data_IF_484137973172
#
_entry.id   IF_484137973172
#
_cell.length_a   1.000
_cell.length_b   1.000
_cell.length_c   1.000
_cell.angle_alpha   90.00
_cell.angle_beta   90.00
_cell.angle_gamma   90.00
#
_symmetry.space_group_name_H-M   'P 1'
#
loop_
_entity.id
_entity.type
_entity.pdbx_description
1 polymer ?
#
# COMPACT_ATOMS: atom_id res chain seq x y z
N UNK A 1 22.60 65.73 -1.15
CA UNK A 1 21.66 65.42 -0.03
C UNK A 1 20.26 64.16 0.00
N UNK A 2 20.17 63.61 0.53
CA UNK A 2 19.02 62.89 0.91
C UNK A 2 18.74 62.03 -0.34
N UNK A 3 18.41 60.61 -0.04
CA UNK A 3 18.33 59.64 0.86
C UNK A 3 18.52 58.45 0.80
N UNK A 4 19.01 57.76 1.61
CA UNK A 4 18.95 56.41 2.31
C UNK A 4 18.56 56.01 3.04
N UNK A 5 17.29 55.28 2.52
CA UNK A 5 16.18 54.65 3.07
C UNK A 5 15.59 53.55 2.29
N UNK A 6 15.68 52.81 2.36
CA UNK A 6 14.87 51.95 2.27
C UNK A 6 15.49 50.32 1.81
N UNK A 7 17.04 50.11 2.53
CA UNK A 7 17.21 48.57 2.00
C UNK A 7 16.09 47.86 3.07
N UNK A 8 15.05 47.52 2.10
CA UNK A 8 13.81 46.64 2.39
C UNK A 8 14.37 45.32 3.39
N UNK A 9 13.74 45.51 4.31
CA UNK A 9 13.62 43.88 5.14
C UNK A 9 13.50 42.67 4.41
N UNK A 10 15.01 41.94 4.11
CA UNK A 10 14.62 40.92 3.46
C UNK A 10 14.29 39.77 4.31
N UNK A 11 12.88 39.10 4.59
CA UNK A 11 12.35 38.27 5.82
C UNK A 11 13.85 38.27 6.07
N UNK A 12 13.79 37.70 7.24
CA UNK A 12 14.95 36.94 8.29
C UNK A 12 14.68 35.42 7.97
N UNK A 13 15.52 34.78 7.34
CA UNK A 13 16.02 33.53 7.04
C UNK A 13 15.75 32.69 8.76
N UNK A 14 14.06 32.42 8.87
CA UNK A 14 14.01 31.72 10.15
C UNK A 14 14.88 30.66 10.05
N UNK A 15 15.78 30.27 10.88
CA UNK A 15 17.37 29.00 10.75
C UNK A 15 16.31 28.23 11.90
N UNK A 16 15.21 28.04 11.98
CA UNK A 16 14.88 26.74 12.31
C UNK A 16 14.42 25.99 11.70
N UNK A 17 15.20 24.55 11.33
CA UNK A 17 14.35 23.59 10.47
C UNK A 17 13.41 23.24 10.19
N UNK A 18 12.60 23.55 9.59
CA UNK A 18 11.01 23.61 9.03
C UNK A 18 10.95 22.00 9.31
N UNK A 19 9.86 21.69 9.97
CA UNK A 19 9.24 20.52 10.53
C UNK A 19 7.99 20.27 9.79
N UNK A 20 7.42 18.82 9.56
CA UNK A 20 5.98 18.45 9.71
C UNK A 20 5.15 18.59 10.32
N UNK A 21 5.84 18.52 11.81
CA UNK A 21 5.00 18.94 13.18
C UNK A 21 5.39 20.89 13.41
N UNK A 22 5.61 21.55 12.63
CA UNK A 22 5.73 22.98 12.85
C UNK A 22 4.42 23.50 12.88
N UNK A 23 4.11 24.51 13.66
CA UNK A 23 2.22 25.34 13.67
C UNK A 23 1.71 25.23 12.48
N UNK A 24 2.30 25.63 11.64
CA UNK A 24 1.68 25.55 9.96
C UNK A 24 1.31 24.44 9.42
N UNK A 25 1.97 23.60 9.66
CA UNK A 25 1.88 21.87 9.13
C UNK A 25 0.98 21.12 10.33
N UNK A 26 1.26 21.24 11.41
CA UNK A 26 0.71 20.41 12.34
C UNK A 26 -0.73 19.76 12.27
N UNK A 27 -1.73 20.55 12.00
CA UNK A 27 -2.58 20.07 11.76
C UNK A 27 -3.15 19.23 10.57
N UNK A 28 -2.75 19.25 9.44
CA UNK A 28 -2.28 18.59 8.13
C UNK A 28 -1.97 17.14 8.57
N UNK A 29 -0.53 16.97 9.32
CA UNK A 29 0.05 16.18 9.78
C UNK A 29 -0.77 15.33 10.83
N UNK A 30 -0.90 16.04 11.77
CA UNK A 30 -2.38 14.76 12.79
C UNK A 30 -3.17 14.25 11.89
N UNK A 31 -3.72 14.77 10.90
CA UNK A 31 -4.47 14.38 10.54
C UNK A 31 -4.78 13.44 9.06
N UNK A 32 -3.57 13.65 8.21
CA UNK A 32 -3.21 12.43 7.40
C UNK A 32 -2.58 11.23 8.28
N UNK A 33 -1.65 11.53 9.54
CA UNK A 33 -1.21 10.55 10.24
C UNK A 33 -2.28 10.03 11.31
N UNK A 34 -3.30 10.68 11.54
CA UNK A 34 -4.61 9.74 12.24
C UNK A 34 -5.42 8.87 11.49
N UNK A 35 -5.75 9.24 10.18
CA UNK A 35 -6.23 8.59 8.90
C UNK A 35 -5.38 7.32 8.58
N UNK A 36 -4.35 7.68 8.26
CA UNK A 36 -3.95 6.28 7.94
C UNK A 36 -3.20 5.31 9.11
N UNK A 37 -3.18 5.72 10.53
CA UNK A 37 -3.20 4.59 11.74
C UNK A 37 -4.95 4.18 11.48
N UNK A 38 -5.69 4.79 11.50
CA UNK A 38 -6.87 4.09 11.77
C UNK A 38 -7.15 3.53 10.10
N UNK A 39 -6.61 3.36 9.13
CA UNK A 39 -6.96 2.43 8.52
C UNK A 39 -5.81 1.12 8.13
N UNK A 40 -4.69 1.41 8.59
CA UNK A 40 -3.64 0.58 8.86
C UNK A 40 -4.17 -0.58 10.23
N UNK A 41 -4.85 0.16 11.25
CA UNK A 41 -5.06 -0.45 12.74
C UNK A 41 -6.66 -1.33 11.84
N UNK A 42 -7.23 -0.87 11.15
CA UNK A 42 -8.59 -1.65 10.70
C UNK A 42 -8.19 -3.10 9.79
N UNK A 43 -7.06 -2.59 8.76
CA UNK A 43 -6.44 -4.04 8.33
C UNK A 43 -6.09 -4.92 8.97
N UNK A 44 -5.29 -4.51 10.04
CA UNK A 44 -4.62 -5.35 11.32
C UNK A 44 -5.87 -6.16 11.72
N UNK A 45 -6.50 -5.39 12.90
CA UNK A 45 -7.46 -6.23 13.31
C UNK A 45 -8.61 -6.54 12.95
N UNK A 46 -9.09 -6.45 11.52
CA UNK A 46 -10.02 -7.32 11.36
C UNK A 46 -9.43 -8.87 10.52
N UNK A 47 -7.91 -8.62 10.79
CA UNK A 47 -7.68 -10.14 10.39
C UNK A 47 -7.50 -11.23 11.29
N UNK A 48 -7.69 -10.18 12.21
CA UNK A 48 -7.14 -11.24 13.54
C UNK A 48 -9.01 -11.10 14.14
N UNK A 49 -9.51 -10.97 13.88
CA UNK A 49 -11.38 -10.96 14.16
C UNK A 49 -12.20 -11.50 13.04
N UNK A 50 -11.78 -11.79 12.18
CA UNK A 50 -12.54 -12.09 10.74
C UNK A 50 -12.56 -13.85 10.64
N UNK A 51 -12.08 -14.73 11.56
CA UNK A 51 -12.13 -16.16 12.02
C UNK A 51 -13.63 -16.38 12.76
N UNK A 52 -13.24 -15.44 13.76
CA UNK A 52 -14.80 -15.15 14.92
C UNK A 52 -16.19 -14.88 14.33
N UNK A 53 -15.60 -13.57 13.54
CA UNK A 53 -16.64 -13.35 12.45
C UNK A 53 -17.52 -14.06 11.70
N UNK A 54 -16.82 -14.63 10.93
CA UNK A 54 -17.42 -15.67 10.15
C UNK A 54 -18.03 -16.86 11.08
N UNK A 55 -17.22 -17.24 12.17
CA UNK A 55 -17.95 -18.05 12.69
C UNK A 55 -19.48 -17.90 13.42
N UNK A 56 -19.57 -16.47 13.76
CA UNK A 56 -20.80 -16.22 14.38
C UNK A 56 -22.08 -16.12 13.42
N UNK A 57 -21.29 -15.51 11.90
CA UNK A 57 -22.34 -15.43 10.91
C UNK A 57 -22.42 -16.66 10.13
N UNK A 58 -21.85 -18.19 10.01
CA UNK A 58 -22.16 -19.24 9.30
C UNK A 58 -21.56 -18.94 8.20
N UNK A 59 -20.74 -17.97 7.77
CA UNK A 59 -20.25 -17.85 6.47
C UNK A 59 -18.80 -18.14 6.02
N UNK A 60 -18.60 -19.46 6.40
CA UNK A 60 -16.81 -19.69 6.28
C UNK A 60 -16.40 -19.82 4.62
N UNK A 61 -17.24 -20.50 3.56
CA UNK A 61 -17.44 -20.13 2.02
C UNK A 61 -17.00 -18.77 2.02
N UNK A 62 -17.40 -17.73 2.44
CA UNK A 62 -17.18 -16.39 2.15
C UNK A 62 -15.93 -15.32 2.84
N UNK A 63 -15.27 -16.35 3.57
CA UNK A 63 -14.11 -15.76 4.37
C UNK A 63 -12.57 -15.09 3.23
N UNK A 64 -12.63 -16.05 2.74
CA UNK A 64 -11.63 -15.08 1.75
C UNK A 64 -12.18 -13.81 0.80
N UNK A 65 -13.53 -14.09 0.45
CA UNK A 65 -14.37 -12.58 -0.10
C UNK A 65 -14.58 -11.61 0.77
N UNK A 66 -14.65 -11.48 2.65
CA UNK A 66 -14.58 -10.19 3.14
C UNK A 66 -13.40 -9.30 2.87
N UNK A 67 -12.47 -10.19 2.68
CA UNK A 67 -10.64 -9.57 2.47
C UNK A 67 -10.65 -9.19 0.70
N UNK A 68 -11.07 -9.79 -0.08
CA UNK A 68 -10.87 -9.95 -1.48
C UNK A 68 -11.71 -8.29 -1.76
N UNK A 69 -13.35 -8.42 -1.38
CA UNK A 69 -13.84 -7.44 -1.39
C UNK A 69 -13.67 -5.97 -1.22
N UNK A 70 -13.16 -5.93 -0.36
CA UNK A 70 -12.07 -4.49 0.25
C UNK A 70 -10.69 -4.07 -0.92
N UNK A 71 -10.22 -5.12 -0.94
CA UNK A 71 -8.88 -4.48 -1.96
C UNK A 71 -9.26 -4.17 -3.34
N UNK A 72 -10.08 -5.36 -3.78
CA UNK A 72 -10.53 -5.04 -5.37
C UNK A 72 -12.07 -3.85 -5.28
N UNK A 73 -12.22 -3.09 -4.12
CA UNK A 73 -12.98 -2.05 -4.52
C UNK A 73 -11.98 -0.86 -4.43
N UNK A 74 -10.84 -1.02 -3.83
CA UNK A 74 -10.19 0.09 -3.41
C UNK A 74 -9.32 0.60 -4.34
N UNK A 75 -9.04 -0.36 -5.45
CA UNK A 75 -8.83 0.05 -6.61
C UNK A 75 -9.39 0.39 -7.65
N UNK A 76 -10.68 0.58 -7.42
CA UNK A 76 -11.66 1.58 -8.66
C UNK A 76 -11.87 3.07 -7.81
N UNK A 77 -11.59 3.04 -6.40
CA UNK A 77 -11.73 4.17 -5.39
C UNK A 77 -10.32 4.69 -5.73
N UNK A 78 -9.35 4.30 -5.47
CA UNK A 78 -7.81 4.79 -6.07
C UNK A 78 -7.96 5.83 -7.18
N UNK A 79 -8.48 5.23 -8.53
CA UNK A 79 -8.38 5.24 -9.88
C UNK A 79 -9.32 6.49 -9.99
N UNK A 80 -10.78 6.82 -9.06
CA UNK A 80 -11.77 7.70 -9.42
C UNK A 80 -10.96 8.85 -8.49
N UNK A 81 -10.43 8.62 -7.53
CA UNK A 81 -9.72 9.44 -6.58
C UNK A 81 -8.68 10.46 -7.32
N UNK A 82 -7.79 9.78 -7.92
CA UNK A 82 -6.97 10.10 -8.81
C UNK A 82 -7.43 11.63 -9.94
N UNK A 83 -7.94 10.65 -10.81
CA UNK A 83 -8.94 11.94 -11.71
C UNK A 83 -9.70 13.33 -10.99
N UNK A 84 -10.17 12.74 -9.88
CA UNK A 84 -10.91 13.93 -8.87
C UNK A 84 -10.14 14.75 -8.46
N UNK A 85 -8.90 14.27 -7.79
CA UNK A 85 -8.25 15.02 -7.35
C UNK A 85 -6.91 15.94 -8.26
N UNK A 86 -6.57 15.98 -9.26
CA UNK A 86 -6.46 16.43 -10.16
C UNK A 86 -7.03 17.77 -10.46
N UNK A 87 -8.52 17.18 -10.75
CA UNK A 87 -9.46 18.70 -11.37
C UNK A 87 -9.97 19.03 -9.99
N UNK A 88 -10.17 19.03 -8.97
CA UNK A 88 -10.84 19.36 -7.90
C UNK A 88 -9.87 19.58 -6.66
N UNK A 89 -8.56 19.05 -6.67
CA UNK A 89 -7.76 19.31 -5.47
C UNK A 89 -8.61 17.75 -4.56
N UNK A 90 -7.90 17.45 -3.48
CA UNK A 90 -7.83 16.18 -2.60
C UNK A 90 -9.43 16.54 -1.79
N UNK A 91 -9.62 17.50 -1.66
CA UNK A 91 -10.59 17.68 -0.20
C UNK A 91 -11.75 16.68 -0.67
N UNK A 92 -12.25 17.12 -2.00
CA UNK A 92 -13.84 16.32 -2.41
C UNK A 92 -13.37 14.39 -2.02
N UNK A 93 -12.24 14.21 -3.24
CA UNK A 93 -12.12 12.50 -2.90
C UNK A 93 -11.83 12.08 -1.35
N UNK A 94 -10.80 13.22 -0.59
CA UNK A 94 -10.80 12.58 0.84
C UNK A 94 -12.30 12.48 1.69
N UNK A 95 -12.92 13.59 1.47
CA UNK A 95 -14.02 14.07 2.62
C UNK A 95 -15.10 12.73 2.03
N UNK A 96 -15.62 12.70 0.59
CA UNK A 96 -16.13 11.61 0.20
C UNK A 96 -15.69 10.11 0.55
N UNK A 97 -14.54 10.40 0.17
CA UNK A 97 -13.79 8.45 0.56
C UNK A 97 -13.91 8.53 2.30
N UNK A 98 -13.67 9.45 2.88
CA UNK A 98 -13.83 8.57 4.60
C UNK A 98 -15.05 8.63 4.93
N UNK A 99 -16.27 9.41 4.12
CA UNK A 99 -17.86 9.14 4.52
C UNK A 99 -17.62 7.93 4.15
N UNK A 100 -17.96 7.67 2.58
CA UNK A 100 -17.99 6.08 1.96
C UNK A 100 -17.53 4.80 3.24
N UNK A 101 -15.93 4.86 3.16
CA UNK A 101 -15.76 4.37 4.22
C UNK A 101 -15.82 3.82 5.45
N UNK A 102 -16.82 5.10 6.05
CA UNK A 102 -17.65 5.16 7.58
C UNK A 102 -18.61 4.55 7.30
N UNK A 103 -19.40 4.45 6.51
CA UNK A 103 -20.80 4.26 5.53
C UNK A 103 -20.58 2.45 5.74
N UNK A 104 -19.24 1.93 5.16
CA UNK A 104 -19.03 0.50 5.07
C UNK A 104 -18.55 0.16 6.26
N UNK A 105 -18.07 0.71 6.90
CA UNK A 105 -17.54 0.43 8.51
C UNK A 105 -18.79 0.48 9.60
N UNK A 106 -19.84 1.09 9.71
CA UNK A 106 -20.96 1.04 9.95
C UNK A 106 -21.67 -0.40 9.49
N UNK A 107 -21.90 -0.36 8.26
CA UNK A 107 -22.40 -1.59 6.87
C UNK A 107 -21.87 -3.07 8.03
N UNK A 108 -20.65 -3.01 7.96
CA UNK A 108 -19.78 -4.32 8.25
C UNK A 108 -19.80 -4.77 10.07
N UNK A 109 -19.70 -3.35 10.81
CA UNK A 109 -20.03 -3.87 11.86
C UNK A 109 -21.89 -3.91 12.79
N UNK A 110 -22.51 -3.54 11.71
CA UNK A 110 -23.94 -3.86 12.24
C UNK A 110 -24.35 -5.64 11.22
N UNK A 111 -23.46 -6.15 10.73
CA UNK A 111 -23.68 -7.49 9.68
C UNK A 111 -24.76 -8.02 10.55
N UNK A 112 -25.67 -8.80 10.11
CA UNK A 112 -26.38 -9.74 10.74
C UNK A 112 -26.03 -11.13 9.93
N UNK A 113 -26.03 -11.11 8.12
CA UNK A 113 -24.85 -12.01 7.53
C UNK A 113 -24.02 -11.60 7.19
N UNK A 114 -22.93 -12.95 6.24
CA UNK A 114 -22.01 -12.49 5.84
C UNK A 114 -21.82 -11.84 5.05
N UNK A 115 -23.40 -12.01 4.14
CA UNK A 115 -23.30 -11.58 2.62
C UNK A 115 -23.38 -9.89 3.19
N UNK A 116 -23.80 -9.23 3.95
CA UNK A 116 -23.72 -8.03 4.38
C UNK A 116 -22.45 -7.57 5.08
N UNK A 117 -21.43 -8.23 5.47
CA UNK A 117 -20.34 -8.61 6.00
C UNK A 117 -19.28 -7.50 4.47
N UNK A 118 -19.66 -8.73 3.71
CA UNK A 118 -18.90 -8.62 2.48
C UNK A 118 -18.87 -7.08 1.60
N UNK A 119 -20.43 -6.96 1.67
CA UNK A 119 -21.23 -5.97 1.35
C UNK A 119 -20.20 -4.56 2.11
N UNK A 120 -20.72 -4.32 3.47
CA UNK A 120 -19.77 -3.63 3.93
C UNK A 120 -18.22 -3.67 3.49
N UNK A 121 -17.68 -4.64 3.42
CA UNK A 121 -16.28 -4.38 3.07
C UNK A 121 -16.11 -4.11 1.59
N UNK A 122 -16.57 -4.07 0.60
CA UNK A 122 -16.84 -3.92 -0.51
C UNK A 122 -16.80 -2.15 -0.57
N UNK A 123 -17.67 -1.19 0.30
CA UNK A 123 -17.99 -0.02 0.25
C UNK A 123 -16.79 0.53 1.04
N UNK A 124 -16.33 -0.02 2.20
CA UNK A 124 -15.72 0.61 3.16
C UNK A 124 -14.38 0.51 1.82
N UNK A 125 -13.73 -0.72 1.34
CA UNK A 125 -12.90 -0.63 0.25
C UNK A 125 -12.67 0.28 -0.78
N UNK A 126 -13.75 0.62 -1.53
CA UNK A 126 -14.25 2.07 -2.46
C UNK A 126 -13.23 3.29 -1.27
N UNK A 127 -14.10 2.99 -0.26
CA UNK A 127 -14.03 4.58 0.58
C UNK A 127 -12.32 4.76 0.94
N UNK A 128 -12.00 3.71 1.10
CA UNK A 128 -10.06 3.16 1.68
C UNK A 128 -9.37 3.66 0.33
N UNK A 129 -9.52 3.36 -0.89
CA UNK A 129 -9.13 3.43 -2.51
C UNK A 129 -9.22 4.90 -2.14
N UNK A 130 -10.01 5.62 -1.92
CA UNK A 130 -10.53 7.49 -1.99
C UNK A 130 -9.56 8.22 -1.60
N UNK A 131 -9.63 7.51 -0.39
CA UNK A 131 -9.19 8.36 0.99
C UNK A 131 -6.87 8.29 0.79
N UNK A 132 -6.50 6.63 0.25
CA UNK A 132 -5.43 7.02 0.14
C UNK A 132 -4.88 7.88 -0.76
N UNK A 133 -5.37 7.89 -2.04
CA UNK A 133 -4.63 8.67 -3.71
C UNK A 133 -4.94 10.38 -3.08
N UNK A 134 -5.99 10.76 -2.10
CA UNK A 134 -6.27 11.65 -1.72
C UNK A 134 -5.41 12.19 -0.20
N UNK A 135 -4.68 11.45 0.64
CA UNK A 135 -3.51 11.63 1.14
C UNK A 135 -2.30 12.00 0.47
N UNK A 136 -1.98 11.01 -0.91
CA UNK A 136 -0.91 10.93 -1.57
C UNK A 136 -0.79 12.76 -2.04
N UNK A 137 -1.89 13.13 -2.35
CA UNK A 137 -2.14 14.39 -3.30
C UNK A 137 -1.81 15.38 -2.24
N UNK A 138 -2.51 15.32 -1.22
CA UNK A 138 -2.60 16.36 0.05
C UNK A 138 -1.11 16.22 0.14
N UNK A 139 -0.52 15.47 0.69
CA UNK A 139 1.30 15.66 0.30
C UNK A 139 1.72 16.37 -0.38
N UNK A 140 1.55 15.84 -1.69
CA UNK A 140 1.93 16.75 -3.03
C UNK A 140 2.38 18.13 -2.77
N UNK A 141 0.55 18.77 -2.15
CA UNK A 141 0.26 19.57 -2.73
C UNK A 141 0.51 20.91 -1.30
N UNK A 142 0.22 19.96 -0.25
CA UNK A 142 0.12 21.03 1.14
C UNK A 142 1.72 20.82 1.55
N UNK A 143 3.08 20.40 1.41
CA UNK A 143 4.20 20.13 1.97
C UNK A 143 5.28 21.01 0.52
N UNK A 144 6.13 21.45 1.18
CA UNK A 144 7.36 22.04 0.03
C UNK A 144 7.78 20.69 -0.40
N UNK A 145 8.65 20.36 -1.22
CA UNK A 145 10.01 19.52 -1.59
C UNK A 145 10.46 18.81 -0.57
N UNK A 146 11.02 19.86 0.15
CA UNK A 146 12.01 19.44 1.24
C UNK A 146 11.31 18.75 2.30
N UNK A 147 10.24 18.58 2.62
CA UNK A 147 9.35 17.75 3.54
C UNK A 147 8.55 16.73 3.10
N UNK A 148 8.22 16.49 1.86
CA UNK A 148 7.13 15.49 1.54
C UNK A 148 7.99 14.09 1.53
N UNK A 149 9.30 13.79 1.72
CA UNK A 149 9.71 13.07 1.48
C UNK A 149 9.65 12.16 3.43
N UNK A 150 9.53 13.28 4.43
CA UNK A 150 9.19 13.53 5.47
C UNK A 150 7.88 12.76 5.66
N UNK A 151 7.00 13.41 5.71
CA UNK A 151 5.88 13.00 5.39
C UNK A 151 5.38 11.67 4.86
N UNK A 152 5.95 10.92 3.66
CA UNK A 152 5.45 9.77 3.49
C UNK A 152 6.39 9.13 4.09
N UNK A 153 7.55 9.66 4.72
CA UNK A 153 8.06 8.68 6.07
C UNK A 153 7.61 8.37 6.97
N UNK A 154 6.75 9.24 7.61
CA UNK A 154 5.54 9.60 8.70
C UNK A 154 4.12 8.81 8.18
N UNK A 155 4.17 8.57 7.10
CA UNK A 155 2.78 7.71 6.37
C UNK A 155 3.45 6.45 6.62
N UNK A 156 4.38 6.02 6.01
CA UNK A 156 5.06 4.64 6.09
C UNK A 156 5.53 4.34 7.58
N UNK A 157 5.61 4.85 8.51
CA UNK A 157 5.78 4.26 10.09
C UNK A 157 3.96 4.39 10.37
N UNK A 158 3.18 4.29 9.81
CA UNK A 158 2.29 4.55 10.51
C UNK A 158 1.54 3.01 10.84
N UNK A 159 2.16 2.28 10.03
CA UNK A 159 1.89 0.88 9.77
C UNK A 159 2.67 0.29 11.04
N UNK A 160 3.79 0.83 11.57
CA UNK A 160 4.36 -0.25 12.83
C UNK A 160 3.45 -0.21 13.86
N UNK A 161 2.83 1.27 14.45
CA UNK A 161 2.20 0.84 15.45
C UNK A 161 0.97 -0.33 15.57
N UNK A 162 -0.24 -0.15 14.56
CA UNK A 162 -0.74 -0.82 14.37
C UNK A 162 -0.60 -2.45 14.02
N UNK A 163 0.56 -2.26 13.16
CA UNK A 163 1.24 -3.99 13.20
C UNK A 163 1.45 -4.53 14.66
N UNK A 164 1.93 -4.29 15.21
CA UNK A 164 2.31 -4.56 16.92
C UNK A 164 1.50 -4.64 17.79
N UNK A 165 0.25 -3.36 17.98
CA UNK A 165 -0.63 -3.41 18.99
C UNK A 165 -1.90 -3.91 18.55
N UNK A 166 -2.67 -4.01 16.67
CA UNK A 166 -3.63 -4.06 16.11
C UNK A 166 -4.43 -5.29 16.96
N UNK A 167 -3.39 -6.83 16.75
CA UNK A 167 -4.02 -7.55 17.19
C UNK A 167 -4.37 -7.93 18.24
N UNK A 168 -3.62 -7.24 18.83
CA UNK A 168 -4.04 -7.19 20.62
C UNK A 168 -5.24 -6.82 21.06
N UNK A 169 -5.02 -5.74 20.29
CA UNK A 169 -6.63 -4.22 20.68
C UNK A 169 -7.54 -5.60 20.01
N UNK A 170 -7.65 -5.90 19.27
CA UNK A 170 -8.79 -6.87 18.34
C UNK A 170 -9.02 -8.04 19.18
N UNK A 171 -8.03 -8.64 19.58
CA UNK A 171 -8.26 -9.92 20.74
C UNK A 171 -8.92 -9.49 22.34
N UNK A 172 -8.33 -8.64 22.48
CA UNK A 172 -9.40 -8.05 23.49
C UNK A 172 -10.79 -7.97 23.54
N UNK A 173 -10.96 -6.45 22.06
CA UNK A 173 -12.45 -5.99 22.00
C UNK A 173 -13.38 -7.46 21.51
N UNK A 174 -12.69 -8.44 20.61
CA UNK A 174 -13.34 -9.79 20.20
C UNK A 174 -14.16 -10.51 21.12
N UNK A 175 -12.90 -11.12 22.41
CA UNK A 175 -12.98 -11.62 23.39
C UNK A 175 -13.78 -11.23 24.35
N UNK A 176 -13.97 -9.78 24.84
CA UNK A 176 -14.80 -9.12 26.04
C UNK A 176 -15.45 -8.58 25.12
N UNK A 177 -15.65 -8.32 24.35
CA UNK A 177 -17.42 -7.07 23.62
C UNK A 177 -17.77 -7.83 22.61
N UNK A 178 -17.63 -7.86 21.10
CA UNK A 178 -17.37 -8.40 20.25
C UNK A 178 -16.80 -8.04 19.05
N UNK A 179 -16.58 -8.50 17.69
CA UNK A 179 -15.35 -8.24 16.92
C UNK A 179 -15.95 -7.20 16.15
N UNK A 180 -17.33 -6.99 16.49
CA UNK A 180 -18.17 -6.24 15.58
C UNK A 180 -17.26 -4.59 16.11
N UNK A 181 -16.87 -4.54 17.30
CA UNK A 181 -16.18 -3.14 17.80
C UNK A 181 -15.37 -2.45 17.41
N UNK A 182 -14.66 -3.87 16.14
CA UNK A 182 -12.98 -2.90 15.53
C UNK A 182 -13.87 -1.86 14.36
N UNK A 183 -14.86 -2.47 14.13
CA UNK A 183 -15.65 -1.48 12.63
C UNK A 183 -16.57 -0.27 13.63
N UNK A 184 -17.44 -0.72 14.37
CA UNK A 184 -18.11 0.92 14.95
C UNK A 184 -16.71 1.59 15.44
N UNK A 185 -15.95 0.89 16.62
CA UNK A 185 -14.92 1.59 17.07
C UNK A 185 -14.17 2.66 15.99
N UNK A 186 -13.38 2.08 15.11
CA UNK A 186 -13.00 3.06 14.23
C UNK A 186 -13.94 3.67 13.33
N UNK A 187 -15.61 3.06 13.25
CA UNK A 187 -16.55 4.47 12.58
C UNK A 187 -16.18 5.74 13.05
N UNK A 188 -16.02 5.65 14.56
CA UNK A 188 -16.73 7.08 15.50
C UNK A 188 -15.20 7.40 15.33
N UNK A 189 -14.09 7.02 15.19
CA UNK A 189 -12.80 7.55 15.20
C UNK A 189 -12.06 8.03 14.17
N UNK A 190 -13.17 7.93 13.10
CA UNK A 190 -12.73 8.90 11.58
C UNK A 190 -13.05 10.21 11.56
N UNK A 191 -13.79 10.46 12.62
CA UNK A 191 -14.10 11.91 13.32
C UNK A 191 -12.88 12.39 13.56
N UNK A 192 -11.88 12.11 14.02
CA UNK A 192 -10.72 12.79 14.18
C UNK A 192 -9.93 13.46 12.79
N UNK A 193 -9.54 12.61 11.99
CA UNK A 193 -9.25 13.26 11.14
C UNK A 193 -9.92 13.68 10.16
N UNK A 194 -11.19 13.64 10.22
CA UNK A 194 -11.62 14.55 9.15
C UNK A 194 -12.33 16.12 10.20
N UNK A 195 -12.35 15.85 11.91
CA UNK A 195 -12.02 17.54 11.89
C UNK A 195 -10.64 18.13 11.79
N UNK A 196 -9.55 17.58 11.74
CA UNK A 196 -7.94 17.98 11.70
C UNK A 196 -8.40 18.63 10.09
N UNK A 197 -8.45 17.76 9.26
CA UNK A 197 -8.19 18.02 8.05
C UNK A 197 -9.37 19.03 7.03
N UNK A 198 -10.41 18.89 7.47
CA UNK A 198 -11.24 19.58 7.02
C UNK A 198 -10.86 21.21 6.51
N UNK A 199 -10.36 21.77 7.33
CA UNK A 199 -10.01 22.95 7.30
C UNK A 199 -8.58 23.26 6.25
N UNK A 200 -7.78 22.28 6.37
CA UNK A 200 -6.58 22.62 5.64
C UNK A 200 -6.61 22.28 4.09
N UNK A 201 -7.87 21.59 4.39
CA UNK A 201 -8.24 20.88 2.87
C UNK A 201 -8.69 22.36 2.25
N UNK A 202 -10.01 23.27 2.66
CA UNK A 202 -10.25 23.72 2.71
C UNK A 202 -9.42 25.07 1.58
N UNK A 203 -8.42 25.38 2.37
CA UNK A 203 -7.70 26.43 2.17
C UNK A 203 -6.30 25.60 1.36
N UNK A 204 -6.97 24.88 0.57
CA UNK A 204 -5.41 24.48 -0.47
C UNK A 204 -6.31 24.89 -1.90
N UNK A 205 -5.13 25.63 -2.48
CA UNK A 205 -5.49 26.21 -4.24
C UNK A 205 -6.32 24.94 -4.77
N UNK A 206 -7.74 25.11 -5.08
CA UNK A 206 -8.12 24.20 -6.10
C UNK A 206 -8.00 24.65 -7.52
N UNK A 207 -7.60 23.41 -7.80
CA UNK A 207 -7.47 24.07 -9.82
C UNK A 207 -8.71 24.27 -10.75
N UNK A 208 -8.77 25.41 -11.18
CA UNK A 208 -10.14 25.49 -11.89
C UNK A 208 -9.92 24.67 -12.77
N UNK A 209 -11.03 23.96 -13.19
CA UNK A 209 -11.59 22.76 -13.95
C UNK A 209 -11.69 23.45 -15.54
N UNK A 210 -10.02 23.05 -16.47
CA UNK A 210 -10.74 23.16 -17.14
C UNK A 210 -11.59 22.42 -18.01
N UNK A 211 -12.46 22.97 -19.16
CA UNK A 211 -13.59 22.13 -19.75
C UNK A 211 -12.67 20.96 -20.62
N UNK A 212 -13.02 20.18 -20.23
CA UNK A 212 -12.40 18.76 -20.82
C UNK A 212 -13.23 18.49 -22.95
N UNK A 213 -12.43 18.57 -23.59
CA UNK A 213 -12.76 18.23 -24.50
C UNK A 213 -13.22 16.59 -24.94
N UNK A 214 -13.90 16.19 -25.68
CA UNK A 214 -14.80 14.89 -26.25
C UNK A 214 -13.72 13.83 -26.00
N UNK A 215 -12.08 13.86 -26.44
CA UNK A 215 -11.12 12.89 -26.42
C UNK A 215 -10.61 12.55 -24.88
N UNK A 216 -10.23 13.84 -24.02
CA UNK A 216 -10.44 13.74 -22.68
C UNK A 216 -11.16 12.65 -21.96
N UNK A 217 -12.70 13.38 -22.06
CA UNK A 217 -13.97 12.81 -21.47
C UNK A 217 -13.71 11.25 -22.01
N UNK A 218 -13.68 10.51 -23.44
CA UNK A 218 -13.50 9.32 -23.68
C UNK A 218 -12.25 8.70 -23.25
N UNK A 219 -11.05 9.12 -22.41
CA UNK A 219 -10.22 8.87 -22.29
C UNK A 219 -10.54 8.47 -21.01
N UNK A 220 -10.74 9.07 -19.99
CA UNK A 220 -11.29 9.18 -18.68
C UNK A 220 -12.33 8.69 -18.69
N UNK A 221 -13.05 7.97 -18.94
CA UNK A 221 -14.14 6.88 -19.68
C UNK A 221 -13.19 5.76 -19.83
N UNK A 222 -12.86 5.10 -20.33
CA UNK A 222 -12.22 4.52 -20.74
C UNK A 222 -10.59 3.83 -19.87
N UNK A 223 -10.66 4.90 -18.54
CA UNK A 223 -9.68 4.61 -17.49
C UNK A 223 -10.46 3.85 -16.39
N UNK A 224 -11.76 4.58 -16.31
CA UNK A 224 -12.85 4.21 -15.29
C UNK A 224 -13.11 2.65 -15.58
N UNK A 225 -13.47 2.60 -17.05
CA UNK A 225 -13.72 1.18 -17.29
C UNK A 225 -12.81 0.18 -16.97
N UNK A 226 -10.94 0.81 -17.41
CA UNK A 226 -10.57 0.12 -17.18
C UNK A 226 -9.89 -0.40 -15.24
N UNK A 227 -10.41 0.23 -14.36
CA UNK A 227 -10.49 0.47 -13.14
C UNK A 227 -11.89 -0.66 -12.72
N UNK A 228 -12.58 -0.52 -13.40
CA UNK A 228 -13.76 -1.33 -12.67
C UNK A 228 -13.31 -3.44 -13.56
N UNK A 229 -12.48 -3.26 -14.92
CA UNK A 229 -12.18 -4.86 -15.50
C UNK A 229 -11.48 -5.56 -14.17
N UNK A 230 -10.03 -4.04 -14.12
CA UNK A 230 -8.96 -4.62 -13.08
C UNK A 230 -9.18 -5.06 -11.87
N UNK A 231 -10.25 -4.27 -11.19
CA UNK A 231 -11.14 -4.95 -9.92
C UNK A 231 -11.46 -5.90 -9.67
N UNK A 232 -12.13 -6.09 -10.81
CA UNK A 232 -13.02 -7.63 -11.47
C UNK A 232 -12.24 -8.70 -11.50
N UNK A 233 -11.24 -8.36 -12.30
CA UNK A 233 -10.23 -9.47 -12.48
C UNK A 233 -9.38 -9.69 -11.31
N UNK A 234 -8.94 -8.92 -10.53
CA UNK A 234 -7.81 -9.01 -9.42
C UNK A 234 -9.25 -9.56 -8.11
N UNK A 235 -10.41 -9.61 -8.27
CA UNK A 235 -11.44 -10.38 -7.04
C UNK A 235 -11.31 -12.03 -8.11
N UNK A 236 -11.42 -11.90 -9.09
CA UNK A 236 -11.41 -13.39 -9.92
C UNK A 236 -10.07 -13.86 -9.43
N UNK A 237 -8.84 -13.20 -10.03
CA UNK A 237 -7.96 -13.93 -9.49
C UNK A 237 -7.98 -14.68 -8.45
N UNK A 238 -7.82 -13.43 -7.00
CA UNK A 238 -8.01 -13.86 -5.94
C UNK A 238 -9.02 -15.04 -5.71
N UNK A 239 -9.95 -15.28 -6.11
CA UNK A 239 -11.17 -16.06 -5.35
C UNK A 239 -10.55 -17.54 -6.44
N UNK A 240 -10.18 -17.28 -7.57
CA UNK A 240 -9.66 -18.75 -8.19
C UNK A 240 -8.43 -19.09 -7.90
N UNK A 241 -7.58 -18.63 -7.33
CA UNK A 241 -6.11 -19.28 -6.42
C UNK A 241 -6.48 -19.89 -5.04
N UNK A 242 -7.96 -19.81 -4.20
CA UNK A 242 -8.07 -20.55 -3.36
C UNK A 242 -8.38 -22.10 -3.59
N UNK A 243 -9.23 -21.71 -4.66
CA UNK A 243 -9.73 -23.16 -5.25
C UNK A 243 -9.26 -24.00 -6.34
N UNK A 244 -8.84 -25.09 -5.75
CA UNK A 244 -8.21 -26.01 -7.00
C UNK A 244 -9.36 -26.95 -7.37
N UNK A 245 -10.26 -26.65 -7.84
CA UNK A 245 -11.55 -26.94 -8.55
C UNK A 245 -12.13 -26.96 -10.30
N UNK A 246 -12.63 -26.81 -10.25
CA UNK A 246 -13.16 -26.50 -11.99
C UNK A 246 -13.43 -24.79 -11.99
N UNK A 247 -13.45 -24.57 -10.79
CA UNK A 247 -14.22 -23.14 -10.12
C UNK A 247 -12.62 -22.31 -10.86
N UNK A 248 -11.41 -23.10 -10.04
CA UNK A 248 -10.47 -22.16 -10.00
C UNK A 248 -10.08 -22.24 -11.01
N UNK A 249 -10.14 -23.65 -11.51
CA UNK A 249 -9.89 -23.25 -13.62
C UNK A 249 -10.19 -22.53 -14.24
N UNK A 250 -11.58 -22.27 -13.91
CA UNK A 250 -12.21 -21.04 -14.77
C UNK A 250 -11.85 -19.60 -14.47
N UNK A 251 -11.97 -19.33 -13.45
CA UNK A 251 -12.04 -18.40 -12.77
C UNK A 251 -10.57 -17.45 -13.58
N UNK A 252 -9.03 -18.43 -12.46
CA UNK A 252 -7.97 -18.11 -12.76
C UNK A 252 -7.18 -17.05 -14.39
N UNK A 253 -8.34 -18.10 -15.33
CA UNK A 253 -8.08 -17.59 -17.05
C UNK A 253 -8.34 -16.14 -17.54
N UNK A 254 -10.13 -16.55 -16.96
CA UNK A 254 -10.96 -15.26 -16.91
C UNK A 254 -10.57 -13.84 -16.07
N UNK A 255 -9.49 -14.38 -14.91
CA UNK A 255 -9.19 -13.05 -14.29
C UNK A 255 -8.10 -12.51 -15.18
N UNK A 256 -7.14 -13.11 -16.11
CA UNK A 256 -5.88 -12.82 -16.76
C UNK A 256 -6.71 -11.86 -18.16
N UNK A 257 -7.81 -12.63 -18.54
CA UNK A 257 -8.66 -12.11 -19.67
C UNK A 257 -8.59 -10.48 -19.40
N UNK A 258 -9.42 -10.58 -18.22
CA UNK A 258 -9.43 -8.91 -17.46
C UNK A 258 -8.40 -8.11 -17.57
N UNK A 259 -7.86 -8.51 -16.69
CA UNK A 259 -6.33 -8.18 -16.22
C UNK A 259 -5.49 -7.24 -17.17
N UNK A 260 -5.06 -8.46 -18.39
CA UNK A 260 -3.98 -8.25 -19.36
C UNK A 260 -4.37 -6.97 -20.06
N UNK A 261 -5.36 -6.88 -20.60
CA UNK A 261 -5.84 -5.44 -21.59
C UNK A 261 -6.11 -4.28 -20.78
N UNK A 262 -7.06 -4.31 -19.34
CA UNK A 262 -7.01 -3.25 -18.35
C UNK A 262 -5.99 -2.62 -17.81
N UNK A 263 -4.95 -3.33 -16.96
CA UNK A 263 -4.02 -2.93 -16.54
C UNK A 263 -3.38 -1.93 -17.14
N UNK A 264 -2.40 -1.98 -18.26
CA UNK A 264 -1.94 -1.26 -18.66
C UNK A 264 -2.39 0.17 -19.09
N UNK A 265 -3.78 0.30 -19.33
CA UNK A 265 -4.75 1.61 -19.68
C UNK A 265 -4.54 2.52 -17.99
N UNK A 266 -4.31 1.86 -16.91
CA UNK A 266 -4.02 2.48 -15.41
C UNK A 266 -2.82 3.24 -15.27
N UNK A 267 -1.37 2.50 -16.16
CA UNK A 267 -0.23 3.04 -15.75
C UNK A 267 -0.28 4.03 -16.83
N UNK A 268 1.18 4.66 -16.49
CA UNK A 268 1.73 6.15 -17.62
C UNK A 268 1.96 5.08 -18.72
N UNK A 269 1.99 5.48 -19.99
CA UNK A 269 2.38 5.06 -20.98
C UNK A 269 3.85 4.68 -21.14
N UNK A 270 3.91 3.28 -21.21
CA UNK A 270 5.15 3.15 -21.41
C UNK A 270 5.89 2.57 -19.83
N UNK A 271 5.21 1.86 -19.05
CA UNK A 271 5.58 1.54 -17.89
C UNK A 271 5.73 0.16 -18.01
N UNK A 272 4.96 -0.23 -18.53
CA UNK A 272 5.46 -1.74 -18.80
C UNK A 272 6.70 -2.44 -20.09
N UNK A 273 7.14 -0.98 -20.47
CA UNK A 273 8.39 -1.84 -21.46
C UNK A 273 9.46 -0.90 -20.16
N UNK A 274 9.28 -0.23 -19.45
CA UNK A 274 10.08 0.12 -18.89
C UNK A 274 10.93 1.43 -19.38
N UNK A 275 9.91 2.67 -19.72
CA UNK A 275 10.83 4.18 -20.37
C UNK A 275 11.28 4.63 -19.29
N UNK A 276 12.40 5.39 -19.16
CA UNK A 276 12.98 5.70 -18.48
C UNK A 276 11.82 7.12 -17.86
N UNK A 277 12.56 7.35 -16.44
CA UNK A 277 11.75 8.19 -15.71
C UNK A 277 10.46 8.00 -14.97
N UNK A 278 9.28 8.90 -14.98
CA UNK A 278 8.16 8.08 -14.16
C UNK A 278 7.95 6.84 -14.59
N UNK A 279 7.45 6.48 -15.66
CA UNK A 279 6.78 5.09 -15.84
C UNK A 279 7.77 3.64 -15.15
N UNK A 280 9.11 3.82 -14.85
CA UNK A 280 10.10 2.93 -14.77
C UNK A 280 9.95 3.08 -12.91
N UNK A 281 9.82 4.50 -12.12
CA UNK A 281 9.56 4.61 -10.80
C UNK A 281 7.98 3.87 -10.92
N UNK A 282 7.19 4.07 -11.32
CA UNK A 282 6.00 3.17 -11.05
C UNK A 282 5.60 1.97 -10.72
N UNK A 283 6.79 1.00 -12.03
CA UNK A 283 6.95 0.05 -12.84
C UNK A 283 7.84 -1.01 -11.22
N UNK A 284 8.66 0.21 -10.75
CA UNK A 284 9.69 -0.45 -9.63
C UNK A 284 9.22 -0.48 -8.32
N UNK A 285 7.71 0.03 -8.15
CA UNK A 285 7.20 0.12 -6.93
C UNK A 285 6.19 -0.95 -7.02
N UNK A 286 5.69 -1.45 -8.74
CA UNK A 286 5.23 -3.07 -8.58
C UNK A 286 5.90 -3.74 -7.75
N UNK A 287 7.03 -3.81 -8.78
CA UNK A 287 7.81 -5.43 -8.91
C UNK A 287 8.16 -4.85 -7.33
N UNK A 288 8.71 -4.14 -6.92
CA UNK A 288 9.16 -4.23 -5.41
C UNK A 288 8.20 -4.68 -4.15
N UNK A 289 6.96 -4.24 -4.40
CA UNK A 289 5.92 -4.36 -3.64
C UNK A 289 5.31 -6.11 -3.99
N UNK A 290 5.45 -6.52 -5.32
CA UNK A 290 5.34 -8.22 -5.31
C UNK A 290 6.26 -8.77 -4.98
N UNK A 291 7.42 -8.48 -4.67
CA UNK A 291 8.60 -9.39 -4.25
C UNK A 291 8.75 -9.53 -2.74
N UNK A 292 8.45 -8.40 -2.25
CA UNK A 292 8.92 -7.88 -0.28
C UNK A 292 7.43 -8.37 0.20
N UNK A 293 6.09 -8.37 -0.95
CA UNK A 293 4.88 -8.56 0.17
C UNK A 293 4.64 -10.10 -0.48
N UNK A 294 5.15 -10.60 -1.40
CA UNK A 294 5.03 -11.68 -1.86
C UNK A 294 6.02 -12.83 -0.79
N UNK A 295 7.03 -12.48 -0.38
CA UNK A 295 8.06 -13.63 0.33
C UNK A 295 6.92 -13.49 1.98
N UNK A 296 7.15 -12.07 2.33
CA UNK A 296 6.52 -12.16 3.74
C UNK A 296 4.77 -12.75 3.97
N UNK A 297 4.22 -13.36 2.94
CA UNK A 297 3.22 -13.77 2.99
C UNK A 297 3.25 -15.31 3.33
N UNK A 298 4.03 -16.00 2.45
CA UNK A 298 4.42 -17.16 2.86
C UNK A 298 5.26 -18.01 3.91
N UNK A 299 6.27 -16.66 4.67
CA UNK A 299 7.48 -16.89 5.63
C UNK A 299 6.55 -17.28 6.84
N UNK A 300 5.47 -17.09 7.26
CA UNK A 300 5.05 -17.83 8.60
C UNK A 300 4.72 -19.09 7.87
N UNK A 301 3.97 -19.49 6.86
CA UNK A 301 3.23 -20.52 6.61
C UNK A 301 4.31 -21.52 6.26
N UNK A 302 5.73 -21.09 6.09
CA UNK A 302 7.05 -22.25 6.03
C UNK A 302 7.55 -22.03 7.01
N UNK A 303 7.48 -21.36 8.07
CA UNK A 303 8.12 -21.96 9.43
C UNK A 303 7.06 -22.42 10.12
N UNK A 304 5.77 -22.48 9.61
CA UNK A 304 4.77 -23.27 10.53
C UNK A 304 4.79 -24.70 10.20
N UNK A 305 4.53 -24.79 8.67
CA UNK A 305 4.12 -25.68 8.11
C UNK A 305 5.49 -26.60 7.95
N UNK A 306 6.19 -26.28 7.56
CA UNK A 306 7.78 -26.64 7.18
C UNK A 306 8.54 -26.76 8.63
N UNK A 307 8.84 -26.19 9.31
CA UNK A 307 9.42 -25.85 10.54
C UNK A 307 9.22 -26.15 11.44
N UNK A 308 7.94 -26.77 11.57
CA UNK A 308 7.04 -27.28 12.98
C UNK A 308 7.20 -25.97 13.90
N UNK A 309 7.22 -24.94 13.60
CA UNK A 309 7.03 -23.59 14.71
C UNK A 309 5.77 -23.20 15.20
N UNK A 310 5.48 -22.59 16.26
CA UNK A 310 4.72 -22.04 16.62
C UNK A 310 4.13 -20.96 16.04
N UNK A 311 2.88 -20.51 15.62
CA UNK A 311 1.87 -19.23 14.96
C UNK A 311 2.81 -18.28 15.95
N UNK A 312 2.49 -18.18 16.94
CA UNK A 312 3.53 -16.92 17.63
C UNK A 312 4.90 -16.96 17.45
N UNK A 313 5.98 -17.42 17.08
CA UNK A 313 7.25 -17.17 16.79
C UNK A 313 7.11 -16.64 15.27
N UNK A 314 6.25 -17.80 14.27
CA UNK A 314 6.42 -17.41 13.44
C UNK A 314 5.95 -15.80 12.94
N UNK A 315 4.98 -14.95 13.74
CA UNK A 315 4.81 -13.69 13.80
C UNK A 315 5.39 -13.17 14.14
N UNK A 316 6.06 -12.96 15.12
CA UNK A 316 7.44 -12.32 15.41
C UNK A 316 8.55 -12.16 14.64
N UNK A 317 8.74 -13.33 14.13
CA UNK A 317 9.75 -12.75 12.96
C UNK A 317 9.16 -11.50 11.92
N UNK A 318 7.69 -11.32 11.52
CA UNK A 318 7.63 -10.34 11.04
C UNK A 318 7.61 -8.80 11.72
N UNK A 319 7.31 -8.72 13.04
CA UNK A 319 7.78 -7.48 13.89
C UNK A 319 9.21 -7.17 13.00
N UNK A 320 10.26 -7.75 13.51
CA UNK A 320 11.43 -7.31 13.04
C UNK A 320 11.64 -6.22 11.84
N UNK A 321 10.97 -6.92 10.94
CA UNK A 321 10.32 -6.42 9.81
C UNK A 321 9.67 -5.15 9.41
N UNK A 322 9.10 -4.82 10.47
CA UNK A 322 8.46 -3.87 10.85
C UNK A 322 8.84 -2.39 11.54
N UNK A 323 9.38 -3.01 12.31
CA UNK A 323 10.73 -2.04 13.05
C UNK A 323 11.93 -1.36 12.10
N UNK A 324 12.48 -2.38 11.49
CA UNK A 324 13.48 -1.90 10.20
C UNK A 324 12.72 -1.38 9.25
N UNK A 325 11.63 -1.44 8.51
CA UNK A 325 11.05 -0.50 7.95
C UNK A 325 11.18 0.82 8.18
N UNK A 326 10.29 1.08 9.46
CA UNK A 326 10.56 2.65 10.37
C UNK A 326 11.56 3.01 10.35
N UNK A 327 12.49 2.00 10.62
CA UNK A 327 14.00 3.24 10.86
C UNK A 327 14.69 3.32 9.74
N UNK A 328 14.21 2.38 8.55
CA UNK A 328 14.59 2.54 7.35
C UNK A 328 14.19 4.32 6.46
N UNK A 329 12.69 4.43 7.03
CA UNK A 329 11.82 5.72 6.57
C UNK A 329 12.24 6.54 7.62
N UNK A 330 12.60 6.50 8.76
CA UNK A 330 12.67 7.55 8.75
C UNK A 330 14.47 8.15 8.62
N UNK A 331 15.38 7.35 8.70
CA UNK A 331 16.97 7.69 8.24
C UNK A 331 17.09 7.77 7.29
N UNK A 332 16.61 8.12 5.94
CA UNK A 332 16.58 8.34 4.42
C UNK A 332 16.29 9.79 4.49
N UNK A 333 16.02 10.25 4.99
CA UNK A 333 15.11 11.72 5.84
C UNK A 333 16.39 12.71 6.39
N UNK A 334 17.53 11.99 7.00
CA UNK A 334 18.74 12.69 7.66
C UNK A 334 19.67 13.65 6.62
N UNK A 335 20.38 14.79 7.39
CA UNK A 335 20.75 15.49 6.47
C UNK A 335 22.02 14.60 6.54
N UNK A 336 22.29 13.60 7.00
CA UNK A 336 23.73 12.37 6.41
C UNK A 336 23.63 11.91 5.83
N UNK A 337 22.05 11.04 5.09
CA UNK A 337 22.10 10.86 3.83
C UNK A 337 21.60 11.65 2.83
N UNK A 338 20.74 12.65 3.10
CA UNK A 338 20.82 13.01 2.45
C UNK A 338 20.90 13.90 1.15
N UNK A 339 22.96 14.26 1.90
CA UNK A 339 23.94 15.17 1.20
C UNK A 339 24.94 14.13 0.53
N UNK A 340 24.65 13.22 0.69
CA UNK A 340 25.77 12.02 0.52
C UNK A 340 24.68 11.46 -0.81
N UNK A 341 24.13 10.87 -0.78
CA UNK A 341 22.82 9.55 -0.92
C UNK A 341 21.53 10.79 -1.95
N UNK A 342 21.91 10.17 -3.31
CA UNK A 342 21.01 10.87 -4.48
C UNK A 342 19.44 10.26 -3.68
N UNK A 343 18.71 10.60 -4.31
CA UNK A 343 17.16 9.65 -4.66
C UNK A 343 17.13 8.55 -5.26
N UNK A 344 17.43 8.83 -6.25
CA UNK A 344 17.92 7.53 -7.37
C UNK A 344 18.75 6.66 -7.03
N UNK A 345 19.73 7.03 -5.92
CA UNK A 345 21.11 6.12 -4.92
C UNK A 345 19.94 5.35 -4.01
N UNK A 346 19.43 6.25 -3.28
CA UNK A 346 18.15 5.55 -2.45
C UNK A 346 17.62 4.17 -2.80
N UNK A 347 17.05 4.67 -4.05
CA UNK A 347 16.15 3.76 -4.22
C UNK A 347 16.47 2.51 -4.88
N UNK A 348 17.82 2.71 -5.72
CA UNK A 348 18.68 1.61 -6.14
C UNK A 348 19.35 0.67 -5.19
N UNK A 349 19.96 1.38 -3.67
CA UNK A 349 20.41 0.31 -2.73
C UNK A 349 19.25 -0.28 -2.22
N UNK A 350 18.25 0.60 -1.55
CA UNK A 350 16.82 0.11 -1.28
C UNK A 350 16.53 -1.51 -1.78
N UNK A 351 16.64 -1.23 -3.32
CA UNK A 351 16.19 -2.58 -3.89
C UNK A 351 17.10 -3.40 -4.10
N UNK A 352 18.07 -3.23 -3.91
CA UNK A 352 19.14 -4.42 -4.13
C UNK A 352 19.67 -4.98 -2.40
N UNK A 353 19.33 -3.85 -1.42
CA UNK A 353 19.26 -4.48 0.19
C UNK A 353 18.17 -5.21 0.04
N UNK A 354 16.83 -4.71 -0.43
CA UNK A 354 15.60 -6.11 -0.23
C UNK A 354 15.90 -7.30 -1.07
N UNK A 355 15.99 -6.88 -2.55
CA UNK A 355 16.46 -8.11 -3.30
C UNK A 355 17.47 -8.95 -2.69
N UNK A 356 18.56 -8.75 -1.97
CA UNK A 356 19.64 -9.11 -1.95
C UNK A 356 19.67 -9.74 -0.10
N UNK A 357 18.98 -9.70 0.29
CA UNK A 357 17.91 -9.85 1.53
C UNK A 357 17.06 -11.40 1.47
N UNK A 358 16.64 -11.03 0.74
CA UNK A 358 15.50 -11.76 0.27
C UNK A 358 16.17 -13.57 0.30
N UNK A 359 17.50 -13.90 -0.47
CA UNK A 359 18.28 -15.04 -0.24
C UNK A 359 18.33 -15.68 1.08
N UNK A 360 18.48 -14.43 2.14
CA UNK A 360 18.29 -15.26 3.54
C UNK A 360 17.05 -16.26 3.83
N UNK A 361 15.88 -15.80 2.96
CA UNK A 361 14.31 -16.63 3.04
C UNK A 361 14.94 -17.94 2.48
N UNK A 362 15.89 -17.68 1.12
CA UNK A 362 15.80 -19.47 0.69
C UNK A 362 16.63 -19.93 2.35
N UNK A 363 17.66 -19.31 2.58
CA UNK A 363 18.30 -20.84 3.53
C UNK A 363 17.60 -21.10 4.50
N UNK A 364 16.90 -20.01 4.61
CA UNK A 364 16.18 -20.09 6.27
C UNK A 364 14.88 -21.69 6.07
N UNK A 365 14.71 -21.77 4.76
CA UNK A 365 14.05 -23.21 4.08
C UNK A 365 14.41 -24.54 4.89
N UNK A 366 16.02 -24.65 4.90
CA UNK A 366 16.78 -25.35 5.79
C UNK A 366 16.48 -25.74 7.37
N UNK A 367 16.56 -26.57 7.67
CA UNK A 367 15.71 -26.47 9.17
C UNK A 367 17.50 -26.85 9.95
N UNK A 368 18.41 -26.98 8.94
CA UNK A 368 20.07 -26.27 10.10
C UNK A 368 20.19 -25.21 10.47
N UNK A 369 19.48 -23.98 9.76
CA UNK A 369 19.53 -22.85 9.52
C UNK A 369 19.26 -22.14 10.87
N UNK A 370 19.95 -21.99 11.35
CA UNK A 370 18.94 -20.56 12.95
C UNK A 370 18.29 -20.27 12.31
N UNK A 371 17.14 -19.78 13.61
CA UNK A 371 15.68 -18.88 13.14
C UNK A 371 16.03 -17.64 13.07
N UNK A 372 17.06 -16.89 13.37
CA UNK A 372 17.48 -15.70 13.14
C UNK A 372 17.94 -15.11 11.82
N UNK A 373 18.22 -16.08 11.30
CA UNK A 373 18.83 -15.77 9.58
C UNK A 373 16.96 -15.80 9.31
N UNK A 374 16.05 -15.59 9.25
CA UNK A 374 14.63 -15.66 8.77
C UNK A 374 14.29 -14.08 9.19
N UNK A 375 14.56 -13.98 10.50
CA UNK A 375 14.56 -12.71 11.66
C UNK A 375 15.44 -11.31 10.52
N UNK A 376 16.90 -11.64 10.35
CA UNK A 376 17.59 -10.74 10.40
C UNK A 376 17.40 -10.66 8.38
N UNK A 377 17.39 -12.13 7.34
CA UNK A 377 16.47 -11.84 6.14
C UNK A 377 15.67 -10.63 5.89
N UNK A 378 14.19 -10.96 7.01
CA UNK A 378 12.88 -10.13 6.68
C UNK A 378 13.56 -8.45 7.47
N UNK A 379 14.29 -8.58 8.38
CA UNK A 379 14.78 -7.13 8.62
C UNK A 379 15.72 -6.36 7.80
N UNK A 380 16.34 -6.99 7.23
CA UNK A 380 17.13 -6.04 5.95
C UNK A 380 16.73 -5.71 4.52
N UNK A 381 15.34 -7.13 4.22
CA UNK A 381 14.75 -6.70 3.22
C UNK A 381 13.40 -5.54 3.46
N UNK A 382 13.45 -5.48 4.95
CA UNK A 382 11.83 -4.52 4.73
C UNK A 382 12.74 -2.93 5.30
N UNK A 383 14.35 -2.70 5.68
CA UNK A 383 15.26 -1.89 5.39
C UNK A 383 14.84 -1.70 4.25
N UNK A 384 15.81 -2.26 3.24
CA UNK A 384 15.67 -1.92 1.38
C UNK A 384 14.23 -1.43 1.21
N UNK A 385 12.82 -1.78 1.38
CA UNK A 385 12.05 -1.51 1.09
C UNK A 385 11.75 -0.36 1.90
N UNK A 386 11.78 -0.07 2.90
CA UNK A 386 11.38 1.11 3.95
C UNK A 386 12.28 2.25 3.09
N UNK A 387 13.63 2.07 2.99
CA UNK A 387 14.12 2.99 1.69
C UNK A 387 13.28 3.38 0.85
N UNK A 388 13.12 2.77 -0.47
CA UNK A 388 12.84 2.74 -1.43
C UNK A 388 11.44 3.24 -1.56
N UNK A 389 10.35 2.74 -1.05
CA UNK A 389 8.52 3.16 -0.91
C UNK A 389 8.70 4.59 -1.08
N UNK A 390 8.67 5.03 0.32
CA UNK A 390 8.67 6.74 0.55
C UNK A 390 9.57 7.27 -0.75
N UNK A 391 10.92 7.22 -1.12
CA UNK A 391 11.71 7.84 -2.12
C UNK A 391 11.17 7.93 -3.34
N UNK A 392 10.15 6.63 -3.49
CA UNK A 392 9.48 6.50 -4.80
C UNK A 392 8.46 6.99 -4.98
N UNK A 393 7.51 7.14 -3.91
CA UNK A 393 6.49 7.84 -3.61
C UNK A 393 6.76 9.68 -3.67
N UNK A 394 7.78 10.00 -3.44
CA UNK A 394 8.38 11.71 -4.02
C UNK A 394 8.77 11.18 -4.68
N UNK A 395 9.37 10.89 -5.40
CA UNK A 395 10.05 10.71 -7.05
C UNK A 395 8.69 10.83 -7.62
N UNK A 396 7.60 9.93 -7.95
CA UNK A 396 6.72 9.62 -8.49
C UNK A 396 5.89 11.26 -8.72
N UNK A 397 6.10 12.26 -7.25
CA UNK A 397 5.46 13.60 -7.18
C UNK A 397 6.07 14.56 -8.40
N UNK A 398 7.46 14.83 -8.07
CA UNK A 398 8.92 15.25 -8.58
C UNK A 398 8.83 15.16 -10.36
N UNK A 399 8.58 13.42 -10.83
CA UNK A 399 8.08 13.60 -11.88
C UNK A 399 7.32 13.45 -13.03
N UNK A 400 6.05 14.04 -11.75
CA UNK A 400 4.97 14.25 -12.41
C UNK A 400 4.46 15.86 -12.96
N UNK A 401 3.64 16.15 -13.55
CA UNK A 401 3.25 17.47 -14.09
C UNK A 401 2.14 17.68 -12.86
N UNK A 402 2.18 18.85 -12.01
CA UNK A 402 0.85 19.10 -11.33
C UNK A 402 -0.34 18.99 -10.83
N UNK A 403 -1.19 19.05 -12.72
CA UNK A 403 -1.91 18.52 -13.34
C UNK A 403 -2.11 16.53 -13.69
N UNK A 404 -1.22 15.85 -13.01
CA UNK A 404 -1.56 14.34 -13.26
C UNK A 404 -1.28 13.61 -12.06
N UNK A 405 -0.41 14.51 -10.75
CA UNK A 405 0.07 14.21 -9.42
C UNK A 405 -1.33 13.31 -9.03
N UNK A 406 -2.58 13.33 -9.32
CA UNK A 406 -3.57 12.70 -8.41
C UNK A 406 -3.18 11.46 -9.43
N UNK A 407 -3.72 11.45 -10.67
CA UNK A 407 -3.44 10.24 -11.60
C UNK A 407 -2.64 9.46 -11.27
N UNK A 408 -1.03 9.89 -11.25
CA UNK A 408 0.06 9.36 -11.40
C UNK A 408 0.48 8.39 -9.90
N UNK A 409 0.17 9.37 -8.54
CA UNK A 409 -0.24 9.16 -7.72
C UNK A 409 -1.11 7.22 -7.19
N UNK A 410 -2.43 7.48 -7.90
CA UNK A 410 -3.37 6.58 -8.23
C UNK A 410 -2.87 5.25 -8.78
N UNK A 411 -1.84 5.75 -10.15
CA UNK A 411 -1.28 4.46 -10.86
C UNK A 411 -0.18 3.81 -9.79
N UNK A 412 0.43 4.49 -8.90
CA UNK A 412 1.40 4.16 -8.23
C UNK A 412 0.87 3.11 -7.24
N UNK A 413 -0.06 3.61 -6.71
CA UNK A 413 -1.10 2.57 -5.44
C UNK A 413 -1.85 1.67 -6.27
N UNK A 414 -2.17 1.63 -7.64
CA UNK A 414 -2.58 0.52 -8.09
C UNK A 414 -1.89 -0.50 -8.65
N UNK A 415 -0.42 -0.04 -9.04
CA UNK A 415 0.54 -0.65 -9.33
C UNK A 415 0.80 -1.61 -8.13
N UNK A 416 1.32 -0.80 -7.31
CA UNK A 416 1.41 -1.71 -5.92
C UNK A 416 0.84 -2.89 -5.21
N UNK A 417 -1.00 -2.39 -5.34
CA UNK A 417 -2.09 -3.34 -5.29
C UNK A 417 -2.26 -4.36 -6.11
N UNK A 418 -1.79 -4.11 -7.53
CA UNK A 418 -2.34 -5.24 -8.20
C UNK A 418 -0.53 -6.31 -8.39
N UNK A 419 0.47 -5.68 -8.32
CA UNK A 419 1.74 -6.65 -7.91
C UNK A 419 1.55 -7.36 -7.24
N UNK A 420 1.11 -7.19 -5.88
CA UNK A 420 1.26 -7.77 -4.32
C UNK A 420 0.33 -8.71 -4.51
N UNK A 421 -0.87 -8.74 -5.14
CA UNK A 421 -2.33 -9.45 -5.10
C UNK A 421 -1.88 -10.33 -6.10
N UNK A 422 -1.58 -10.12 -7.07
CA UNK A 422 -0.96 -11.39 -8.52
C UNK A 422 -0.08 -11.88 -8.00
N UNK A 423 1.12 -11.28 -7.16
CA UNK A 423 1.84 -12.22 -7.04
C UNK A 423 2.08 -13.55 -5.55
N UNK A 424 1.31 -13.12 -5.07
CA UNK A 424 0.46 -13.81 -3.93
C UNK A 424 -0.36 -14.78 -4.25
N UNK A 425 -1.05 -14.05 -5.27
CA UNK A 425 -2.31 -15.50 -6.03
C UNK A 425 -1.17 -16.58 -6.96
N UNK A 426 -0.52 -15.99 -7.66
CA UNK A 426 0.25 -17.07 -8.01
C UNK A 426 0.66 -17.83 -7.35
N UNK A 427 1.74 -17.27 -6.59
CA UNK A 427 2.68 -17.79 -5.37
C UNK A 427 1.84 -18.88 -4.46
N UNK A 428 -0.19 -19.16 -4.39
CA UNK A 428 -0.53 -19.61 -3.80
C UNK A 428 -0.97 -20.65 -4.38
N UNK A 429 -0.98 -20.42 -6.09
CA UNK A 429 -1.73 -21.67 -6.67
C UNK A 429 -0.80 -22.50 -6.97
N UNK A 430 0.81 -22.31 -6.99
CA UNK A 430 1.86 -22.81 -7.92
C UNK A 430 1.95 -23.81 -6.21
N UNK A 431 1.90 -22.97 -5.12
CA UNK A 431 2.12 -23.77 -3.66
C UNK A 431 0.75 -24.64 -3.28
N UNK A 432 -0.36 -24.64 -3.70
CA UNK A 432 -1.39 -25.97 -3.95
C UNK A 432 -1.34 -26.95 -4.83
N UNK A 433 -0.32 -26.42 -5.93
CA UNK A 433 -0.35 -27.16 -7.59
C UNK A 433 0.96 -28.39 -7.24
N UNK A 434 1.68 -27.77 -6.04
CA UNK A 434 3.42 -28.62 -6.31
C UNK A 434 2.61 -29.28 -4.60
N UNK A 435 2.20 -28.48 -3.72
CA UNK A 435 2.34 -29.32 -2.09
C UNK A 435 0.97 -30.52 -1.96
N UNK A 436 0.67 -30.80 -2.89
CA UNK A 436 -0.66 -31.89 -3.41
C UNK A 436 0.71 -33.26 -3.28
N UNK A 437 0.85 -34.28 -1.84
CA UNK A 437 0.89 -34.69 -1.67
C UNK A 437 1.83 -35.10 -0.66
N UNK A 438 3.13 -36.20 -0.50
CA UNK A 438 4.35 -36.14 0.17
C UNK A 438 5.09 -35.06 -0.16
N UNK A 439 5.26 -34.37 -1.53
CA UNK A 439 6.23 -33.20 -1.60
C UNK A 439 5.57 -31.82 -0.58
N UNK A 440 4.37 -31.83 0.25
CA UNK A 440 4.03 -30.63 1.35
C UNK A 440 5.18 -30.33 2.26
N UNK A 441 5.73 -31.69 2.53
CA UNK A 441 6.50 -31.52 3.67
C UNK A 441 8.32 -30.69 2.99
N UNK A 442 8.24 -31.35 1.70
CA UNK A 442 9.41 -31.02 1.19
C UNK A 442 9.68 -29.08 1.06
N UNK A 443 10.91 -28.87 1.34
CA UNK A 443 11.24 -27.62 1.66
C UNK A 443 11.41 -26.73 -0.36
N UNK A 444 11.18 -28.03 -1.03
CA UNK A 444 11.92 -27.52 -2.29
C UNK A 444 10.71 -26.23 -3.15
N UNK A 445 9.37 -26.31 -2.62
CA UNK A 445 8.09 -25.28 -2.47
C UNK A 445 8.51 -24.25 -2.23
N UNK A 446 8.75 -23.75 -1.23
CA UNK A 446 9.38 -22.72 -0.82
C UNK A 446 10.35 -22.00 -0.89
N UNK A 447 11.08 -22.83 -1.73
CA UNK A 447 12.65 -22.39 -2.33
C UNK A 447 12.23 -21.49 -3.46
N UNK A 448 11.66 -22.77 -4.29
CA UNK A 448 11.28 -22.23 -5.48
C UNK A 448 10.06 -20.48 -5.40
N UNK A 449 9.18 -21.02 -4.68
CA UNK A 449 8.42 -19.56 -4.51
C UNK A 449 8.98 -18.36 -4.27
N UNK A 450 10.39 -18.68 -3.18
CA UNK A 450 11.44 -17.60 -2.78
C UNK A 450 12.06 -16.97 -4.37
N UNK A 451 12.42 -17.55 -5.04
CA UNK A 451 13.43 -17.67 -5.37
C UNK A 451 12.58 -16.75 -6.84
N UNK A 452 11.33 -17.23 -7.20
CA UNK A 452 10.41 -16.80 -8.45
C UNK A 452 10.17 -14.92 -7.72
N UNK A 453 10.33 -14.75 -6.29
CA UNK A 453 10.12 -13.30 -5.85
C UNK A 453 11.23 -12.59 -5.70
N UNK A 454 12.68 -13.18 -5.68
CA UNK A 454 13.71 -12.81 -5.89
C UNK A 454 13.99 -12.29 -7.57
N UNK A 455 13.39 -13.21 -7.98
CA UNK A 455 13.42 -12.68 -9.22
C UNK A 455 13.00 -11.75 -9.97
N UNK A 456 11.58 -10.99 -9.36
CA UNK A 456 11.11 -10.15 -9.63
C UNK A 456 11.76 -8.75 -8.60
N UNK A 457 12.63 -9.31 -7.68
CA UNK A 457 13.56 -7.73 -6.95
C UNK A 457 14.17 -7.98 -8.17
N UNK A 458 15.25 -8.72 -8.20
CA UNK A 458 16.42 -8.73 -9.41
C UNK A 458 15.79 -7.96 -10.77
N UNK A 459 14.87 -8.33 -11.62
CA UNK A 459 14.37 -7.40 -12.46
C UNK A 459 13.99 -5.96 -11.75
N UNK A 460 13.42 -5.69 -10.53
CA UNK A 460 13.27 -3.91 -10.69
C UNK A 460 14.95 -3.31 -10.15
N UNK A 461 16.04 -4.27 -9.34
CA UNK A 461 17.58 -3.78 -9.51
C UNK A 461 17.90 -3.56 -10.82
N UNK A 462 17.47 -4.48 -12.13
CA UNK A 462 18.14 -4.22 -13.28
C UNK A 462 17.41 -3.33 -13.86
N UNK A 463 16.19 -2.61 -13.61
CA UNK A 463 15.18 -1.60 -13.90
C UNK A 463 15.67 0.09 -13.29
N UNK A 464 16.40 -0.26 -12.46
CA UNK A 464 16.70 1.19 -11.23
C UNK A 464 17.67 2.37 -11.65
N UNK A 465 18.58 1.95 -12.52
CA UNK A 465 19.27 2.85 -13.14
C UNK A 465 18.20 3.73 -14.65
N UNK A 466 16.81 3.45 -14.75
CA UNK A 466 16.43 4.18 -15.88
C UNK A 466 15.11 4.71 -14.91
N UNK A 467 15.21 4.87 -13.98
CA UNK A 467 14.67 6.14 -13.03
C UNK A 467 15.09 7.17 -13.32
N UNK A 468 16.09 7.75 -13.41
CA UNK A 468 16.64 9.16 -14.20
C UNK A 468 15.69 9.49 -15.65
N UNK A 469 15.51 11.03 -15.70
CA UNK A 469 15.18 11.54 -17.00
C UNK A 469 16.11 12.05 -17.42
N UNK A 470 16.36 11.70 -18.52
CA UNK A 470 17.66 11.78 -19.72
C UNK A 470 17.73 13.61 -19.72
#
# INVERSE_FOLDING_TARGET
>A
MTTLVDAAKAPRSATGAESIFSPRYLAVSIGFISSVLLTAFEAMAVSSAMPVAVAQLHGLPFYSLAFSAYLTTSLLGMVLAGQRADRHGPMLPFLGGIGVFGVGLVAAGTATTMAQLVAGRAVQGFGGGLVIVALYVLVGKAYPEHLRGRAFSAMAACWVLPGAVGPVIAGVLTEDLSWRWIFLGTAVLIVIPIALLVRPLRELPRPEPAPLDEAENARRRRIRAAAGLTALGAGLLQLGSQEINLLGLVLAPLALVLLVPSVPRLLPPGTLRARRGLPTVILMRGLLAGSYFGVEAFIPLMLERHRGMSVTLAGLSLVTATVSWALASWAINRPFVTRRISRTGLVRAGVAICGLSLFGTVLAVDARTPLWTTAAALFFAALGAGMAFPTISVLTLELSEPAEQGANSASLQVADGITSTTTIALGGGVYHALASGSAASSGGVYVLLFLCFIAVAGLAWLLAPRVRKV
#
